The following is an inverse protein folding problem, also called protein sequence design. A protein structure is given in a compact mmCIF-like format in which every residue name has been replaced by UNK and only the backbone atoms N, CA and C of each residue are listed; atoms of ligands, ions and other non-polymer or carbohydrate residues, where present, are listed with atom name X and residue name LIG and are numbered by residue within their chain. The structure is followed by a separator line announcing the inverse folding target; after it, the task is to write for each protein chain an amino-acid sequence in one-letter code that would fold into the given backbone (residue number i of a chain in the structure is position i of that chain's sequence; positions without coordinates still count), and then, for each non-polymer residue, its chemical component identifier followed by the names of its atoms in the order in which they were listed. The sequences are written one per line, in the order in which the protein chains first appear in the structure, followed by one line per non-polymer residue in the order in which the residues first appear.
data_IF_839826195153
#
_entry.id   IF_839826195153
#
_cell.length_a   1.000
_cell.length_b   1.000
_cell.length_c   1.000
_cell.angle_alpha   90.00
_cell.angle_beta   90.00
_cell.angle_gamma   90.00
#
_symmetry.space_group_name_H-M   'P 1'
#
loop_
_entity.id
_entity.type
_entity.pdbx_description
1 polymer ?
#
# COMPACT_ATOMS: atom_id res chain seq x y z
N UNK A 1 -5.48 18.32 -3.78
CA UNK A 1 -6.50 18.61 -2.79
C UNK A 1 -6.65 20.05 -2.54
N UNK A 2 -7.88 20.46 -2.10
CA UNK A 2 -7.98 21.66 -1.31
C UNK A 2 -7.49 22.17 0.01
N UNK A 3 -7.23 23.06 0.26
CA UNK A 3 -6.93 23.57 1.70
C UNK A 3 -7.78 22.79 2.82
N UNK A 4 -9.25 22.92 2.39
CA UNK A 4 -10.12 21.94 3.47
C UNK A 4 -9.63 21.03 3.51
N UNK A 5 -9.48 20.17 3.06
CA UNK A 5 -9.44 18.84 2.37
C UNK A 5 -8.01 18.22 3.32
N UNK A 6 -6.93 19.12 3.34
CA UNK A 6 -5.74 18.94 3.96
C UNK A 6 -5.44 18.90 5.28
N UNK A 7 -6.47 20.09 5.65
CA UNK A 7 -6.75 20.28 7.25
C UNK A 7 -7.67 18.95 7.98
N UNK A 8 -8.97 18.81 7.16
CA UNK A 8 -9.49 17.46 7.35
C UNK A 8 -8.59 16.43 7.34
N UNK A 9 -7.92 16.10 6.49
CA UNK A 9 -7.02 14.53 6.71
C UNK A 9 -5.71 14.50 7.71
N UNK A 10 -5.40 16.09 7.82
CA UNK A 10 -4.05 16.06 9.31
C UNK A 10 -4.93 15.67 10.46
N UNK A 11 -5.96 15.90 10.47
CA UNK A 11 -6.60 15.55 11.67
C UNK A 11 -7.61 14.31 12.21
N UNK A 12 -7.29 13.53 11.10
CA UNK A 12 -8.38 12.58 10.88
C UNK A 12 -7.25 11.12 10.77
N UNK A 13 -7.68 10.05 11.59
CA UNK A 13 -7.08 8.83 11.41
C UNK A 13 -7.54 8.54 10.16
N UNK A 14 -6.88 7.65 8.85
CA UNK A 14 -6.53 7.52 7.43
C UNK A 14 -6.52 5.93 7.51
N UNK A 15 -7.39 5.25 7.62
CA UNK A 15 -7.38 4.03 7.06
C UNK A 15 -8.12 3.68 5.65
N UNK A 16 -7.35 2.80 4.81
CA UNK A 16 -7.61 2.35 3.52
C UNK A 16 -8.15 0.97 3.74
N UNK A 17 -9.08 0.74 3.27
CA UNK A 17 -10.26 -0.35 3.82
C UNK A 17 -9.38 -1.57 2.82
N UNK A 18 -8.79 -1.46 1.28
CA UNK A 18 -8.40 -2.12 0.57
C UNK A 18 -7.10 -2.30 -0.22
N UNK A 19 -6.40 -2.93 0.52
CA UNK A 19 -4.77 -2.76 -0.53
C UNK A 19 -4.33 -3.75 -1.43
N UNK A 20 -4.06 -3.95 -2.39
CA UNK A 20 -3.72 -4.89 -3.18
C UNK A 20 -1.85 -5.28 -3.43
N UNK A 21 -1.13 -4.22 -2.48
CA UNK A 21 0.15 -4.15 -2.58
C UNK A 21 0.93 -5.69 -1.92
N UNK A 22 -0.25 -6.01 -0.96
CA UNK A 22 0.91 -7.03 -0.16
C UNK A 22 0.38 -8.54 -1.41
N UNK A 23 -0.50 -8.69 -1.89
CA UNK A 23 -0.50 -9.51 -2.91
C UNK A 23 0.36 -9.67 -3.75
N UNK A 24 0.45 -8.28 -4.64
CA UNK A 24 1.57 -7.89 -5.44
C UNK A 24 3.21 -8.62 -4.52
N UNK A 25 3.43 -8.10 -3.47
CA UNK A 25 5.01 -8.18 -2.99
C UNK A 25 4.40 -9.84 -2.76
N UNK A 26 3.71 -11.00 -2.58
CA UNK A 26 3.73 -12.28 -2.56
C UNK A 26 4.11 -12.77 -3.74
N UNK A 27 3.38 -12.15 -4.71
CA UNK A 27 3.43 -12.51 -6.29
C UNK A 27 4.96 -12.89 -6.56
N UNK A 28 5.71 -11.25 -6.59
CA UNK A 28 6.28 -10.82 -7.33
C UNK A 28 8.18 -10.93 -6.44
N UNK A 29 7.99 -10.67 -5.16
CA UNK A 29 8.90 -10.52 -4.21
C UNK A 29 9.12 -9.32 -3.70
N UNK A 30 8.76 -8.49 -4.36
CA UNK A 30 8.95 -7.11 -4.39
C UNK A 30 9.08 -6.52 -2.67
N UNK A 31 9.95 -5.58 -2.01
CA UNK A 31 9.51 -5.63 -0.72
C UNK A 31 8.72 -3.83 -0.78
N UNK A 32 7.61 -4.29 0.20
CA UNK A 32 7.17 -2.61 0.04
C UNK A 32 7.12 -1.75 1.11
N UNK A 33 8.53 -2.44 1.87
CA UNK A 33 8.80 -1.54 3.06
C UNK A 33 9.79 -0.21 2.14
N UNK A 34 10.46 -0.58 0.57
CA UNK A 34 10.93 0.17 -0.08
C UNK A 34 10.11 0.73 -1.09
N UNK A 35 10.66 2.07 -2.04
CA UNK A 35 10.11 3.26 -2.46
C UNK A 35 10.36 2.52 -4.07
N UNK A 36 8.93 1.83 -4.87
CA UNK A 36 8.51 1.33 -6.06
C UNK A 36 8.72 2.35 -6.98
N UNK A 37 9.49 2.03 -8.55
CA UNK A 37 9.07 3.08 -9.19
C UNK A 37 8.56 1.91 -10.28
N UNK A 38 7.49 2.65 -11.04
CA UNK A 38 6.84 1.81 -12.21
C UNK A 38 7.93 1.80 -13.16
N UNK A 39 8.39 0.32 -14.10
CA UNK A 39 8.82 0.29 -14.80
C UNK A 39 8.29 0.99 -16.21
N UNK A 40 6.68 0.73 -16.10
CA UNK A 40 5.90 1.12 -17.28
C UNK A 40 5.38 2.50 -16.88
N UNK A 41 5.55 3.24 -17.48
CA UNK A 41 4.19 4.65 -18.13
C UNK A 41 2.91 4.32 -17.75
N UNK A 42 2.29 4.97 -17.40
CA UNK A 42 0.80 3.88 -16.98
C UNK A 42 0.74 3.03 -16.60
N UNK A 43 0.88 1.97 -15.89
CA UNK A 43 0.84 1.02 -15.16
C UNK A 43 0.04 1.06 -13.85
N UNK A 44 -1.17 1.35 -13.69
CA UNK A 44 -1.38 2.12 -12.57
C UNK A 44 -2.25 0.86 -11.70
N UNK A 45 -1.75 -0.20 -12.06
CA UNK A 45 -2.42 -1.77 -11.87
C UNK A 45 -1.19 -1.93 -10.71
N UNK A 46 0.11 -2.24 -10.98
CA UNK A 46 1.36 -2.23 -10.21
C UNK A 46 2.31 -1.06 -9.36
N UNK A 47 3.11 -1.32 -8.58
CA UNK A 47 3.62 -0.19 -7.80
C UNK A 47 2.90 0.80 -7.22
N UNK A 48 1.61 1.07 -6.95
CA UNK A 48 0.95 2.48 -6.70
C UNK A 48 0.96 2.45 -5.50
N UNK A 49 0.96 1.84 -4.17
CA UNK A 49 0.86 2.05 -2.85
C UNK A 49 1.95 0.94 -2.30
N UNK A 50 2.98 1.36 -2.08
CA UNK A 50 4.34 1.25 -1.00
C UNK A 50 4.12 2.01 0.09
N UNK A 51 4.77 1.43 1.01
CA UNK A 51 4.84 2.13 2.56
C UNK A 51 5.63 3.36 2.76
N UNK A 52 6.82 3.90 2.18
CA UNK A 52 6.87 5.31 1.62
C UNK A 52 5.99 5.74 1.20
N UNK A 53 4.90 5.96 0.46
CA UNK A 53 4.25 6.24 -0.44
C UNK A 53 2.68 6.59 0.88
N UNK A 54 2.60 5.36 1.39
CA UNK A 54 1.72 5.15 2.57
C UNK A 54 1.67 6.62 3.51
N UNK A 55 3.11 6.66 3.93
CA UNK A 55 3.57 7.64 4.99
C UNK A 55 3.40 9.03 4.36
N UNK A 56 4.09 9.49 3.32
CA UNK A 56 4.00 10.35 2.14
C UNK A 56 2.66 10.71 2.39
N UNK A 57 1.63 10.23 1.53
CA UNK A 57 -0.22 10.27 1.51
C UNK A 57 -0.70 10.44 2.68
N UNK A 58 0.03 10.21 4.28
CA UNK A 58 -0.73 10.24 5.48
C UNK A 58 -1.85 9.51 5.51
N UNK A 59 -1.30 8.03 5.14
CA UNK A 59 -2.24 6.85 5.32
C UNK A 59 -1.48 6.36 6.77
N UNK A 60 -2.79 6.26 7.60
CA UNK A 60 -2.18 5.59 9.25
C UNK A 60 -2.22 4.02 9.23
N UNK A 61 -3.46 3.74 8.76
CA UNK A 61 -3.06 2.05 8.36
C UNK A 61 -4.31 1.89 7.06
N UNK A 62 -3.77 0.33 6.83
CA UNK A 62 -4.11 -0.85 5.73
C UNK A 62 -4.04 -1.77 5.87
N UNK A 63 -5.61 -1.96 5.21
CA UNK A 63 -5.89 -3.25 5.04
C UNK A 63 -6.16 -4.85 3.90
N UNK A 64 -4.98 -5.13 4.34
CA UNK A 64 -4.74 -6.17 3.18
C UNK A 64 -5.86 -7.15 2.93
N UNK A 65 -6.25 -7.42 1.95
CA UNK A 65 -7.12 -8.83 1.61
C UNK A 65 -6.86 -10.27 2.11
N UNK A 66 -7.35 -10.83 3.16
CA UNK A 66 -6.90 -12.13 3.40
C UNK A 66 -8.04 -13.01 2.44
N UNK A 67 -7.44 -13.43 1.45
CA UNK A 67 -7.78 -14.64 0.50
C UNK A 67 -6.99 -15.94 0.37
N UNK A 68 -7.29 -16.83 0.62
CA UNK A 68 -6.48 -18.00 0.58
C UNK A 68 -4.93 -18.13 1.07
N UNK A 69 -4.93 -17.68 2.47
CA UNK A 69 -3.67 -18.27 3.23
C UNK A 69 -3.41 -19.57 2.87
N UNK A 70 -2.95 -20.34 2.48
CA UNK A 70 -2.41 -21.38 2.36
C UNK A 70 -0.91 -20.99 3.75
N UNK A 71 -1.55 -21.36 4.59
CA UNK A 71 -0.38 -20.75 5.57
C UNK A 71 0.82 -22.12 5.77
N UNK A 72 1.35 -22.44 5.07
CA UNK A 72 2.60 -23.06 4.71
C UNK A 72 3.63 -22.22 5.78
N UNK A 73 3.98 -22.36 6.62
CA UNK A 73 5.12 -22.06 7.79
C UNK A 73 6.78 -22.28 6.87
N UNK A 74 7.07 -20.98 6.99
CA UNK A 74 8.18 -21.01 6.30
C UNK A 74 9.15 -19.60 7.37
N UNK A 75 9.03 -19.59 8.71
CA UNK A 75 10.77 -20.52 8.88
C UNK A 75 11.85 -20.16 7.64
N UNK A 76 12.02 -18.56 8.49
CA UNK A 76 13.87 -18.48 8.55
C UNK A 76 13.74 -17.03 9.31
#
# INVERSE_FOLDING_TARGET
MSREARELHAKSLVVDLHIDSLCISRYTGIDLLKRHRNPLPYAPLMFHADVPRLIEGGVDAALYEPRHIGVEHQRC
#
